data_IF_232311830550
#
_entry.id   IF_232311830550
#
_cell.length_a   1.000
_cell.length_b   1.000
_cell.length_c   1.000
_cell.angle_alpha   90.00
_cell.angle_beta   90.00
_cell.angle_gamma   90.00
#
_symmetry.space_group_name_H-M   'P 1'
#
loop_
_entity.id
_entity.type
_entity.pdbx_description
1 polymer ?
#
# COMPACT_ATOMS: atom_id res chain seq x y z
N UNK A 1 25.66 -8.78 19.37
CA UNK A 1 25.89 -8.18 20.97
C UNK A 1 25.03 -8.72 21.78
N UNK A 2 25.40 -9.67 22.94
CA UNK A 2 24.39 -9.71 23.87
C UNK A 2 24.41 -9.78 25.17
N UNK A 3 25.71 -8.72 25.97
CA UNK A 3 25.87 -8.04 26.67
C UNK A 3 24.69 -7.94 28.09
N UNK A 4 23.21 -7.09 27.42
CA UNK A 4 22.69 -7.01 28.32
C UNK A 4 21.46 -8.35 28.63
N UNK A 5 21.65 -8.89 27.53
CA UNK A 5 20.64 -10.17 27.45
C UNK A 5 19.68 -10.15 26.68
N UNK A 6 19.45 -8.65 25.33
CA UNK A 6 18.81 -8.59 23.83
C UNK A 6 18.60 -9.73 23.13
N UNK A 7 19.46 -10.76 23.49
CA UNK A 7 19.23 -12.04 22.40
C UNK A 7 18.42 -13.10 23.17
N UNK A 8 18.75 -12.96 24.22
CA UNK A 8 17.94 -14.05 25.03
C UNK A 8 16.04 -13.75 25.26
N UNK A 9 15.60 -14.54 23.80
CA UNK A 9 14.07 -14.08 23.92
C UNK A 9 13.37 -15.51 24.39
N UNK A 10 12.68 -15.50 25.46
CA UNK A 10 12.06 -16.47 26.03
C UNK A 10 11.56 -17.32 24.82
N UNK A 11 11.55 -18.94 25.44
CA UNK A 11 10.77 -19.94 24.89
C UNK A 11 9.42 -19.83 24.94
N UNK A 12 8.08 -20.20 24.07
CA UNK A 12 6.98 -20.24 23.36
C UNK A 12 6.13 -21.44 23.80
N UNK A 13 4.87 -21.06 24.58
CA UNK A 13 4.04 -22.52 24.69
C UNK A 13 3.85 -23.44 23.82
N UNK A 14 3.40 -23.75 23.67
CA UNK A 14 3.16 -24.98 22.87
C UNK A 14 2.20 -24.16 21.55
N UNK A 15 1.67 -24.40 20.39
CA UNK A 15 0.87 -23.41 19.67
C UNK A 15 0.89 -22.14 19.26
N UNK A 16 1.74 -21.44 20.55
CA UNK A 16 2.11 -19.87 20.04
C UNK A 16 3.45 -19.59 19.50
N UNK A 17 3.66 -18.95 18.65
CA UNK A 17 4.48 -18.46 17.38
C UNK A 17 4.66 -16.63 17.64
N UNK A 18 6.31 -16.17 17.52
CA UNK A 18 6.29 -14.73 17.52
C UNK A 18 6.10 -14.73 16.02
N UNK A 19 5.06 -13.54 15.84
CA UNK A 19 4.64 -13.25 14.40
C UNK A 19 5.17 -11.19 14.01
N UNK A 20 5.99 -10.94 15.18
CA UNK A 20 6.52 -9.56 14.71
C UNK A 20 7.97 -9.66 16.19
N UNK A 21 8.72 -8.88 15.60
CA UNK A 21 10.18 -8.50 16.27
C UNK A 21 10.31 -7.25 15.90
N UNK A 22 10.87 -6.92 17.02
CA UNK A 22 11.51 -4.84 17.05
C UNK A 22 12.89 -4.88 17.13
N UNK A 23 13.77 -4.24 16.68
CA UNK A 23 15.13 -4.32 17.79
C UNK A 23 15.90 -2.60 18.06
N UNK A 24 15.91 -2.22 19.45
CA UNK A 24 16.12 -1.11 20.06
C UNK A 24 17.86 -1.18 19.89
N UNK A 25 18.48 -0.35 20.48
CA UNK A 25 20.07 -0.25 20.98
C UNK A 25 20.26 -0.92 21.84
N UNK A 26 20.04 -1.71 22.96
CA UNK A 26 20.09 -2.57 23.57
C UNK A 26 19.09 -3.63 23.81
N UNK A 27 18.00 -3.70 23.85
CA UNK A 27 16.67 -4.49 24.19
C UNK A 27 16.22 -5.09 22.53
N UNK A 28 15.54 -6.08 22.55
CA UNK A 28 14.35 -6.62 21.68
C UNK A 28 13.23 -6.95 22.32
N UNK A 29 12.06 -6.56 21.19
CA UNK A 29 11.01 -6.40 21.70
C UNK A 29 10.12 -7.66 20.57
N UNK A 30 9.36 -8.70 21.01
CA UNK A 30 8.73 -9.95 20.44
C UNK A 30 7.01 -9.71 20.24
N UNK A 31 6.28 -9.58 19.82
CA UNK A 31 5.05 -9.66 19.34
C UNK A 31 4.72 -11.53 19.45
N UNK A 32 3.84 -11.68 19.82
CA UNK A 32 3.19 -13.39 20.00
C UNK A 32 1.85 -13.40 18.93
N UNK A 33 1.73 -14.73 18.38
CA UNK A 33 0.24 -14.72 18.07
C UNK A 33 -1.01 -14.95 18.38
N UNK A 34 -0.83 -14.69 19.69
CA UNK A 34 -2.07 -14.34 20.78
C UNK A 34 -2.01 -12.75 21.46
N UNK A 35 -1.22 -11.99 20.88
CA UNK A 35 -0.94 -10.80 20.71
C UNK A 35 -0.46 -9.97 21.83
N UNK A 36 0.26 -10.82 22.82
CA UNK A 36 0.57 -10.86 24.16
C UNK A 36 2.75 -9.81 23.30
N UNK A 37 3.09 -9.44 24.25
CA UNK A 37 4.48 -8.89 23.89
C UNK A 37 5.20 -8.62 24.65
N UNK A 38 6.30 -9.63 24.73
CA UNK A 38 7.25 -9.60 25.47
C UNK A 38 8.71 -8.75 24.89
N UNK A 39 9.56 -8.66 26.03
CA UNK A 39 10.62 -7.77 26.03
C UNK A 39 12.04 -8.09 27.27
N UNK A 40 13.11 -8.24 26.13
CA UNK A 40 14.30 -8.81 26.88
C UNK A 40 15.72 -7.73 26.43
N UNK A 41 16.53 -7.86 27.45
CA UNK A 41 17.59 -6.86 27.47
C UNK A 41 17.91 -5.59 28.00
N UNK A 42 18.19 -4.32 27.95
CA UNK A 42 18.44 -3.38 28.63
C UNK A 42 17.14 -2.97 29.10
N UNK A 43 17.05 -2.61 30.19
CA UNK A 43 15.61 -2.47 30.85
C UNK A 43 16.29 -1.28 32.30
N UNK A 44 16.98 -0.29 32.14
CA UNK A 44 17.72 0.86 32.80
C UNK A 44 16.45 1.84 32.86
N UNK A 45 16.13 1.63 31.75
CA UNK A 45 14.92 2.80 31.71
C UNK A 45 13.85 2.87 31.39
N UNK A 46 13.60 0.91 32.05
CA UNK A 46 12.16 0.23 32.18
C UNK A 46 11.84 0.00 30.86
N UNK A 47 12.27 -0.37 29.74
CA UNK A 47 11.94 0.11 28.16
C UNK A 47 11.53 -1.78 28.07
N UNK A 48 11.57 -2.98 28.84
CA UNK A 48 11.71 -3.64 28.88
C UNK A 48 10.27 -4.17 29.98
N UNK A 49 9.66 -3.12 30.25
CA UNK A 49 8.88 -3.66 31.43
C UNK A 49 7.28 -3.13 31.02
N UNK A 50 6.72 -4.45 29.99
CA UNK A 50 5.37 -4.05 29.04
C UNK A 50 4.04 -3.69 29.85
N UNK A 51 3.74 -2.72 29.80
CA UNK A 51 2.72 -2.57 30.06
C UNK A 51 1.23 -3.58 30.26
N UNK A 52 0.62 -3.81 31.34
CA UNK A 52 -0.63 -4.99 31.36
C UNK A 52 -1.47 -4.31 30.25
N UNK A 53 -1.93 -4.98 29.79
CA UNK A 53 -3.12 -4.96 29.16
C UNK A 53 -4.89 -5.50 29.36
N UNK A 54 -5.58 -4.17 29.91
CA UNK A 54 -7.25 -4.61 29.76
C UNK A 54 -7.45 -5.65 29.26
N UNK A 55 -8.41 -6.73 29.85
CA UNK A 55 -8.73 -7.61 29.40
C UNK A 55 -9.79 -7.29 28.23
N UNK A 56 -9.44 -8.06 27.23
CA UNK A 56 -9.97 -8.29 25.74
C UNK A 56 -9.31 -7.04 24.62
N UNK A 57 -8.32 -6.75 25.02
CA UNK A 57 -6.93 -6.39 24.56
C UNK A 57 -6.18 -6.89 24.13
N UNK A 58 -5.65 -6.46 22.75
CA UNK A 58 -4.35 -6.84 22.45
C UNK A 58 -3.22 -6.28 21.80
N UNK A 59 -2.00 -6.60 21.62
CA UNK A 59 -0.79 -5.90 20.64
C UNK A 59 -1.25 -6.26 19.38
N UNK A 60 -1.49 -5.01 18.56
CA UNK A 60 -1.24 -5.38 17.00
C UNK A 60 0.05 -5.40 16.45
N UNK A 61 0.51 -4.36 16.63
CA UNK A 61 2.24 -3.42 16.27
C UNK A 61 3.37 -3.04 17.33
N UNK A 62 4.44 -3.50 16.83
CA UNK A 62 5.55 -2.80 18.16
C UNK A 62 6.98 -2.10 17.30
N UNK A 63 7.38 -1.44 17.94
CA UNK A 63 8.70 -0.64 17.94
C UNK A 63 9.56 -0.36 18.88
N UNK A 64 10.75 -0.61 18.48
CA UNK A 64 11.94 -0.48 19.44
C UNK A 64 12.15 0.97 19.08
N UNK A 65 12.91 1.69 20.17
CA UNK A 65 14.13 2.70 20.01
C UNK A 65 15.22 3.19 20.28
N UNK A 66 15.89 3.73 20.78
CA UNK A 66 17.17 3.56 21.50
C UNK A 66 16.89 3.25 22.87
N UNK A 67 15.73 3.87 23.91
CA UNK A 67 15.90 3.74 25.02
C UNK A 67 14.58 3.29 25.52
N UNK A 68 13.43 3.11 24.72
CA UNK A 68 11.88 3.08 24.81
C UNK A 68 11.33 2.54 23.64
N UNK A 69 10.29 1.79 24.20
CA UNK A 69 9.29 0.87 23.91
C UNK A 69 7.81 1.28 23.39
N UNK A 70 7.56 1.36 21.76
CA UNK A 70 6.20 1.78 21.68
C UNK A 70 5.15 0.23 21.03
N UNK A 71 4.10 0.34 21.45
CA UNK A 71 3.06 -0.92 21.31
C UNK A 71 1.77 -0.08 20.30
N UNK A 72 1.08 -0.64 19.48
CA UNK A 72 -0.13 -0.35 19.13
C UNK A 72 -1.06 -1.51 19.78
N UNK A 73 -2.23 -0.89 20.21
CA UNK A 73 -3.44 -1.71 20.95
C UNK A 73 -3.92 -2.12 19.51
N UNK A 74 -5.16 -3.27 19.90
CA UNK A 74 -6.05 -3.76 19.15
C UNK A 74 -7.15 -2.48 18.86
N UNK A 75 -7.66 -1.71 20.14
CA UNK A 75 -8.52 -0.39 19.73
C UNK A 75 -7.80 0.69 19.05
N UNK A 76 -6.91 0.85 18.18
CA UNK A 76 -6.43 1.59 17.77
C UNK A 76 -4.97 2.70 18.35
N UNK A 77 -5.15 2.90 19.64
CA UNK A 77 -4.23 3.36 20.69
C UNK A 77 -3.00 3.27 20.73
N UNK A 78 -2.42 4.23 20.65
CA UNK A 78 -0.88 3.34 21.38
C UNK A 78 -0.35 3.31 22.61
N UNK A 79 0.64 3.09 23.07
CA UNK A 79 1.51 3.05 24.73
C UNK A 79 2.61 2.94 24.39
N UNK A 80 3.31 3.97 24.94
CA UNK A 80 4.71 3.88 25.21
C UNK A 80 5.75 4.05 26.55
N UNK A 81 6.35 3.49 26.26
CA UNK A 81 7.40 3.11 27.84
C UNK A 81 8.75 2.75 27.71
N UNK A 82 9.59 3.44 28.96
CA UNK A 82 11.30 3.15 28.67
C UNK A 82 11.78 4.17 28.90
N UNK A 83 12.53 5.53 28.71
CA UNK A 83 12.84 6.73 28.66
C UNK A 83 11.93 7.49 27.75
N UNK A 84 11.85 8.71 28.76
CA UNK A 84 11.09 9.58 28.57
C UNK A 84 11.19 11.09 28.53
N UNK A 85 12.60 11.15 28.67
CA UNK A 85 13.48 12.49 28.51
C UNK A 85 12.97 13.60 27.83
N UNK A 86 12.93 13.38 26.96
CA UNK A 86 13.07 14.17 25.44
C UNK A 86 10.76 14.21 25.54
N UNK A 87 9.96 13.10 26.15
CA UNK A 87 8.87 13.13 25.62
C UNK A 87 8.83 12.27 24.91
N UNK A 88 9.48 11.20 24.34
CA UNK A 88 9.16 10.21 22.97
C UNK A 88 8.10 9.30 23.63
N UNK A 89 7.28 9.06 24.71
CA UNK A 89 6.94 8.25 25.42
C UNK A 89 5.31 9.34 25.56
N UNK A 90 5.31 10.41 24.95
CA UNK A 90 4.13 11.30 25.34
C UNK A 90 3.23 11.13 24.26
N UNK A 91 2.34 10.09 24.03
CA UNK A 91 1.64 9.56 22.86
C UNK A 91 0.90 10.81 22.41
N UNK A 92 1.23 11.28 21.25
CA UNK A 92 0.05 12.63 21.00
C UNK A 92 -0.88 12.27 20.89
N UNK A 93 -2.70 13.23 21.16
CA UNK A 93 -3.43 13.00 21.84
C UNK A 93 -3.98 12.36 20.04
N UNK A 94 -5.23 11.68 19.69
CA UNK A 94 -5.55 11.12 18.66
C UNK A 94 -7.05 12.01 18.23
N UNK A 95 -7.40 13.25 17.41
CA UNK A 95 -8.55 13.33 17.10
C UNK A 95 -9.61 12.39 17.04
N UNK A 96 -11.09 12.70 17.33
CA UNK A 96 -12.22 11.75 17.34
C UNK A 96 -12.39 11.16 16.18
N UNK A 97 -12.26 9.67 16.25
CA UNK A 97 -12.67 8.91 14.96
C UNK A 97 -11.31 8.59 14.24
N UNK A 98 -10.56 8.96 15.09
CA UNK A 98 -9.29 8.56 14.25
C UNK A 98 -8.67 7.30 15.39
N UNK A 99 -7.61 6.17 14.41
CA UNK A 99 -7.06 5.26 15.19
C UNK A 99 -5.11 5.86 14.64
N UNK A 100 -4.09 4.79 15.50
CA UNK A 100 -3.09 4.82 15.13
C UNK A 100 -3.05 3.54 14.32
N UNK A 101 -2.42 3.36 12.70
CA UNK A 101 -2.44 2.01 11.88
C UNK A 101 -1.05 1.53 12.03
N UNK A 102 -0.19 2.19 12.36
CA UNK A 102 1.76 2.17 12.41
C UNK A 102 2.47 3.30 13.08
N UNK A 103 3.33 2.37 13.84
CA UNK A 103 4.31 3.15 14.70
C UNK A 103 5.67 2.52 14.13
N UNK A 104 6.69 3.70 14.36
CA UNK A 104 8.27 3.84 14.48
C UNK A 104 8.31 4.34 15.81
N UNK A 105 9.76 3.66 16.37
CA UNK A 105 10.17 4.50 17.41
C UNK A 105 12.03 4.77 17.16
N UNK A 106 12.63 6.18 16.95
CA UNK A 106 14.22 6.57 16.16
C UNK A 106 14.53 6.62 17.62
N UNK A 107 15.78 6.66 17.77
CA UNK A 107 16.65 7.25 19.00
C UNK A 107 16.00 7.55 20.05
N UNK A 108 15.24 8.51 20.26
CA UNK A 108 14.79 9.73 20.78
C UNK A 108 13.35 10.31 20.76
N UNK A 109 13.00 9.88 19.31
CA UNK A 109 11.50 10.13 19.03
C UNK A 109 10.33 9.26 18.86
N UNK A 110 9.00 9.72 18.49
CA UNK A 110 8.22 8.52 18.13
C UNK A 110 7.45 8.71 16.63
N UNK A 111 7.61 8.19 15.77
CA UNK A 111 6.34 7.71 14.74
C UNK A 111 5.51 7.31 14.80
N UNK A 112 4.34 8.20 14.15
CA UNK A 112 2.98 7.15 14.33
C UNK A 112 2.29 7.54 12.78
N UNK A 113 1.47 6.76 12.04
CA UNK A 113 0.84 6.99 11.13
C UNK A 113 -0.57 6.66 11.66
N UNK A 114 -1.51 7.42 11.05
CA UNK A 114 -2.99 7.59 11.45
C UNK A 114 -3.86 6.96 10.57
N UNK A 115 -5.31 6.54 10.64
CA UNK A 115 -5.79 6.09 10.03
C UNK A 115 -6.51 6.47 8.73
N UNK A 116 -6.35 8.22 8.51
CA UNK A 116 -6.48 9.07 8.00
C UNK A 116 -5.01 9.28 6.89
N UNK A 117 -4.11 8.67 6.90
CA UNK A 117 -2.50 8.65 6.28
C UNK A 117 -2.21 9.64 6.74
N UNK A 118 -2.59 10.68 7.82
CA UNK A 118 -1.58 11.59 8.71
C UNK A 118 -0.30 10.92 9.14
N UNK A 119 0.22 11.70 9.43
CA UNK A 119 1.64 11.69 10.34
C UNK A 119 2.24 12.15 11.59
N UNK A 120 2.30 11.76 12.57
CA UNK A 120 3.04 12.85 13.75
C UNK A 120 3.87 11.83 14.28
N UNK A 121 4.68 13.15 14.98
CA UNK A 121 5.96 12.55 15.33
C UNK A 121 6.24 13.38 16.37
N UNK A 122 6.38 12.74 17.61
CA UNK A 122 7.15 13.34 18.92
C UNK A 122 8.01 12.91 20.02
N UNK A 123 8.75 13.55 20.85
CA UNK A 123 9.80 13.02 21.20
C UNK A 123 10.78 14.38 20.78
N UNK A 124 11.91 13.81 21.12
CA UNK A 124 13.27 14.93 20.56
C UNK A 124 12.81 15.49 19.35
N UNK A 125 13.31 16.84 19.01
CA UNK A 125 13.11 17.43 17.22
C UNK A 125 14.44 18.45 17.34
N UNK A 126 15.56 18.52 18.30
CA UNK A 126 16.64 19.23 17.71
C UNK A 126 17.25 18.90 16.57
N UNK A 127 16.63 18.21 15.35
CA UNK A 127 17.39 18.59 14.48
C UNK A 127 16.30 18.70 13.37
N UNK A 128 15.07 18.47 14.06
CA UNK A 128 14.33 18.42 13.07
C UNK A 128 12.83 16.91 12.71
N UNK A 129 13.40 15.73 13.37
CA UNK A 129 13.33 14.25 13.00
C UNK A 129 11.53 14.66 13.44
N UNK A 130 10.75 15.21 13.95
CA UNK A 130 9.79 15.11 14.33
C UNK A 130 8.77 16.19 13.53
N UNK A 131 9.68 16.99 12.18
CA UNK A 131 9.21 17.41 11.49
C UNK A 131 8.78 17.52 9.71
N UNK A 132 7.86 16.17 10.21
CA UNK A 132 7.33 15.55 8.79
C UNK A 132 6.45 16.27 8.15
N UNK A 133 7.19 16.59 6.51
CA UNK A 133 6.56 17.43 5.80
C UNK A 133 5.01 17.10 5.57
N UNK A 134 4.23 18.36 5.37
CA UNK A 134 2.82 18.27 4.80
C UNK A 134 2.92 17.78 3.74
N UNK A 135 1.17 17.06 3.73
CA UNK A 135 1.14 15.90 2.47
C UNK A 135 0.49 17.02 1.76
N UNK A 136 0.83 17.15 -0.03
CA UNK A 136 -0.06 17.34 -0.85
C UNK A 136 -0.97 17.15 -0.90
N UNK A 137 -2.23 17.86 -1.33
CA UNK A 137 -3.61 17.42 -1.61
C UNK A 137 -3.52 15.80 -2.38
N UNK A 138 -4.50 15.23 -1.80
CA UNK A 138 -4.91 14.21 -2.32
C UNK A 138 -3.82 12.71 -2.12
N UNK A 139 -3.03 13.06 -1.25
CA UNK A 139 -1.34 12.45 -1.13
C UNK A 139 -2.24 11.75 0.64
N UNK A 140 -1.60 10.60 0.78
CA UNK A 140 -1.33 10.08 2.10
C UNK A 140 0.05 9.36 2.35
N UNK A 141 0.16 9.62 3.95
CA UNK A 141 1.19 8.56 3.90
C UNK A 141 1.36 7.01 4.15
N UNK A 142 1.91 5.98 3.67
CA UNK A 142 1.41 4.63 3.65
C UNK A 142 2.45 4.06 4.35
N UNK A 143 3.09 4.74 4.90
CA UNK A 143 4.50 3.76 5.66
C UNK A 143 5.49 5.23 6.25
N UNK A 144 6.12 4.29 7.62
CA UNK A 144 6.65 5.32 8.05
C UNK A 144 8.33 4.38 8.58
N UNK A 145 9.50 4.92 9.16
CA UNK A 145 10.86 4.53 9.15
C UNK A 145 11.16 5.78 9.92
N UNK A 146 11.86 5.32 11.40
CA UNK A 146 12.58 6.26 12.37
C UNK A 146 13.90 5.69 12.45
N UNK A 147 15.09 6.10 12.03
CA UNK A 147 16.67 6.39 12.80
C UNK A 147 16.85 6.58 13.73
N UNK A 148 18.05 7.10 14.08
CA UNK A 148 18.64 7.27 15.18
C UNK A 148 17.73 8.81 15.59
N UNK A 149 18.36 9.93 14.51
CA UNK A 149 17.59 11.26 14.98
C UNK A 149 16.68 11.68 13.29
N UNK A 150 16.18 10.83 12.51
CA UNK A 150 15.57 11.31 11.48
C UNK A 150 14.41 10.30 11.19
N UNK A 151 13.69 10.69 10.25
CA UNK A 151 12.15 10.39 10.00
C UNK A 151 12.23 10.15 8.44
N UNK A 152 11.51 8.75 8.00
CA UNK A 152 11.39 8.73 6.91
C UNK A 152 10.30 8.16 6.58
N UNK A 153 9.00 8.81 5.75
CA UNK A 153 7.91 8.23 5.27
C UNK A 153 7.66 8.26 3.78
N UNK A 154 6.95 7.30 3.24
CA UNK A 154 6.77 7.28 2.27
C UNK A 154 5.11 7.64 1.92
N UNK A 155 5.10 8.17 0.71
CA UNK A 155 3.85 8.55 0.18
C UNK A 155 2.74 7.63 -0.67
N UNK A 156 1.69 7.86 -1.01
CA UNK A 156 0.69 7.48 -1.61
C UNK A 156 0.82 7.15 -3.53
N UNK A 157 1.46 8.08 -3.82
CA UNK A 157 2.52 8.00 -4.87
C UNK A 157 3.62 7.21 -5.27
N UNK A 158 3.90 7.02 -4.01
CA UNK A 158 5.38 6.07 -3.96
C UNK A 158 6.67 6.86 -3.80
N UNK A 159 6.43 8.14 -3.42
CA UNK A 159 7.07 9.05 -3.25
C UNK A 159 7.87 9.06 -1.87
N UNK A 160 9.13 9.33 -1.69
CA UNK A 160 9.63 9.25 -0.22
C UNK A 160 10.08 10.72 0.31
N UNK A 161 10.13 10.89 1.72
CA UNK A 161 10.26 11.88 2.14
C UNK A 161 11.13 11.80 3.25
N UNK A 162 12.03 12.60 4.12
CA UNK A 162 13.14 12.27 5.02
C UNK A 162 13.22 13.92 5.45
N UNK A 163 13.41 13.60 7.27
CA UNK A 163 13.24 14.76 7.62
C UNK A 163 14.08 14.67 8.71
N UNK A 164 15.48 15.59 9.54
CA UNK A 164 15.73 15.28 10.68
C UNK A 164 17.61 15.16 10.75
N UNK A 165 18.15 14.59 11.24
CA UNK A 165 19.68 14.83 10.48
C UNK A 165 20.32 14.63 9.88
N UNK A 166 21.29 15.15 8.74
CA UNK A 166 21.28 14.81 7.50
C UNK A 166 23.02 15.28 7.29
N UNK A 167 23.63 15.15 8.33
CA UNK A 167 24.81 15.23 8.22
C UNK A 167 25.97 14.26 7.49
N UNK A 168 25.14 12.87 7.05
CA UNK A 168 25.76 12.30 6.78
C UNK A 168 25.09 11.81 5.08
N UNK A 169 23.95 12.72 4.99
CA UNK A 169 22.98 12.81 3.89
C UNK A 169 22.03 11.47 4.07
N UNK A 170 21.68 11.34 5.12
CA UNK A 170 20.55 10.54 5.78
C UNK A 170 19.49 10.99 4.98
N UNK A 171 18.87 12.09 5.26
CA UNK A 171 17.59 12.41 4.41
C UNK A 171 17.81 12.96 2.71
N UNK A 172 18.73 12.64 2.19
CA UNK A 172 18.57 12.87 0.63
C UNK A 172 18.29 11.50 0.26
N UNK A 173 16.42 11.51 -0.07
CA UNK A 173 16.22 10.74 -0.97
C UNK A 173 16.10 10.91 -2.25
N UNK A 174 16.61 9.37 -2.99
CA UNK A 174 17.17 9.93 -4.49
C UNK A 174 15.76 9.82 -5.28
N UNK A 175 15.74 10.66 -6.42
CA UNK A 175 14.68 10.69 -7.21
C UNK A 175 14.66 9.00 -7.85
N UNK A 176 13.07 8.50 -7.51
CA UNK A 176 12.88 7.01 -8.44
C UNK A 176 13.35 7.18 -9.71
N UNK A 177 13.69 6.55 -10.19
CA UNK A 177 13.97 5.89 -11.75
C UNK A 177 12.73 6.20 -12.62
N UNK A 178 12.79 6.48 -13.60
CA UNK A 178 11.00 6.66 -14.55
C UNK A 178 10.96 5.35 -14.17
N UNK A 179 9.12 5.45 -14.04
CA UNK A 179 8.63 4.10 -14.41
C UNK A 179 8.76 2.84 -12.62
N UNK A 180 9.96 3.40 -12.07
CA UNK A 180 9.38 2.94 -10.56
C UNK A 180 9.28 4.27 -9.76
N UNK A 181 8.80 3.13 -8.56
CA UNK A 181 8.37 4.07 -7.36
C UNK A 181 9.32 3.42 -5.84
N UNK A 182 9.27 4.10 -5.17
CA UNK A 182 9.39 3.62 -3.84
C UNK A 182 7.91 2.37 -3.35
N UNK A 183 8.67 1.35 -2.62
CA UNK A 183 7.92 0.33 -2.23
C UNK A 183 7.74 -0.11 -1.13
N UNK A 184 8.83 -0.10 -0.57
CA UNK A 184 9.18 -0.25 0.87
C UNK A 184 10.19 0.66 1.38
N UNK A 185 10.45 0.87 2.56
CA UNK A 185 11.29 2.10 3.50
C UNK A 185 11.82 1.52 4.54
N UNK A 186 12.99 1.39 5.02
CA UNK A 186 13.67 1.06 6.08
C UNK A 186 15.11 2.22 7.00
N UNK A 187 14.67 2.70 8.17
CA UNK A 187 15.76 3.96 8.62
C UNK A 187 16.59 2.83 9.98
N UNK A 188 17.66 3.40 9.86
CA UNK A 188 18.70 3.04 11.13
C UNK A 188 19.45 4.25 11.28
N UNK A 189 20.30 3.65 12.30
CA UNK A 189 21.20 4.79 12.70
C UNK A 189 21.16 6.25 12.30
N UNK A 190 22.17 6.20 10.82
CA UNK A 190 22.52 7.06 10.26
C UNK A 190 22.01 6.95 9.07
N UNK A 191 21.38 6.29 8.19
CA UNK A 191 21.19 5.63 6.58
C UNK A 191 19.74 5.02 6.40
N UNK A 192 19.09 5.32 5.57
CA UNK A 192 17.77 4.78 5.19
C UNK A 192 18.40 4.09 3.93
N UNK A 193 17.42 2.63 3.77
CA UNK A 193 17.13 1.89 3.11
C UNK A 193 15.88 1.57 2.24
N UNK A 194 15.57 1.55 0.79
CA UNK A 194 14.56 1.67 -0.02
C UNK A 194 14.62 0.76 -1.16
N UNK A 195 13.49 0.01 -0.80
CA UNK A 195 13.14 -0.62 -1.94
C UNK A 195 12.49 0.04 -3.47
N UNK A 196 13.24 -0.29 -4.12
CA UNK A 196 12.13 0.12 -5.37
C UNK A 196 11.83 -1.05 -6.41
N UNK A 197 10.52 -0.71 -7.23
CA UNK A 197 9.94 -1.82 -8.08
C UNK A 197 8.92 -0.70 -9.23
N UNK A 198 8.28 -1.51 -9.97
CA UNK A 198 7.43 -1.05 -10.93
C UNK A 198 6.32 -0.52 -10.36
N UNK A 199 6.21 0.75 -10.90
CA UNK A 199 4.61 1.87 -10.18
C UNK A 199 4.04 1.17 -10.54
N UNK A 200 2.79 0.92 -10.11
CA UNK A 200 1.40 0.38 -10.22
C UNK A 200 0.55 1.25 -11.32
N UNK A 201 -0.20 0.68 -12.36
CA UNK A 201 -0.21 2.11 -13.08
C UNK A 201 -1.85 0.97 -13.86
N UNK A 202 -2.83 1.97 -13.81
CA UNK A 202 -3.17 1.55 -14.99
C UNK A 202 -3.78 2.84 -16.04
N UNK A 203 -3.36 2.28 -17.34
CA UNK A 203 -3.61 3.61 -18.72
C UNK A 203 -4.48 2.70 -19.25
N UNK A 204 -5.76 3.84 -19.81
CA UNK A 204 -6.08 3.85 -20.61
C UNK A 204 -5.26 3.75 -22.32
N UNK A 205 -5.53 3.10 -23.84
CA UNK A 205 -4.97 3.24 -24.80
C UNK A 205 -5.66 2.92 -26.01
N UNK A 206 -5.80 3.27 -27.14
CA UNK A 206 -6.33 3.64 -28.16
C UNK A 206 -7.98 3.79 -27.97
N UNK A 207 -9.10 3.64 -28.61
CA UNK A 207 -10.45 4.63 -28.53
C UNK A 207 -11.14 3.00 -28.86
N UNK A 208 -12.45 3.54 -28.16
CA UNK A 208 -13.49 2.52 -28.25
C UNK A 208 -14.34 2.80 -29.95
N UNK A 209 -15.15 1.99 -29.87
CA UNK A 209 -16.08 2.35 -31.37
C UNK A 209 -17.47 2.47 -30.61
N UNK A 210 -17.50 3.70 -31.43
CA UNK A 210 -19.33 4.59 -30.94
C UNK A 210 -20.32 3.50 -31.69
N UNK A 211 -21.41 3.29 -30.27
CA UNK A 211 -22.55 2.65 -31.06
C UNK A 211 -23.75 3.40 -30.38
N UNK A 212 -24.86 3.52 -30.10
CA UNK A 212 -25.92 4.12 -29.73
C UNK A 212 -25.94 5.31 -28.87
N UNK A 213 -24.86 4.84 -27.67
CA UNK A 213 -24.82 5.61 -26.90
C UNK A 213 -23.03 6.33 -27.09
N UNK A 214 -22.49 7.04 -26.17
CA UNK A 214 -21.17 7.68 -26.05
C UNK A 214 -20.33 6.67 -26.23
N UNK A 215 -18.75 6.59 -26.70
CA UNK A 215 -18.06 5.42 -26.04
C UNK A 215 -17.70 5.22 -25.15
N UNK A 216 -18.20 3.97 -24.37
CA UNK A 216 -17.59 3.36 -22.96
C UNK A 216 -16.25 3.06 -22.88
N UNK A 217 -15.96 3.98 -21.45
CA UNK A 217 -14.77 4.10 -20.72
C UNK A 217 -14.47 3.19 -19.63
N UNK A 218 -12.93 2.58 -19.48
CA UNK A 218 -12.83 1.86 -18.36
C UNK A 218 -12.16 3.13 -17.58
N UNK A 219 -12.69 3.12 -16.31
CA UNK A 219 -12.46 4.52 -15.40
C UNK A 219 -11.80 3.58 -14.31
N UNK A 220 -11.20 3.47 -13.90
CA UNK A 220 -10.36 2.59 -13.16
C UNK A 220 -10.68 3.71 -11.51
N UNK A 221 -10.84 3.12 -10.24
CA UNK A 221 -10.85 3.92 -8.93
C UNK A 221 -9.87 3.48 -8.13
N UNK A 222 -8.56 2.61 -8.53
CA UNK A 222 -7.58 2.46 -8.13
C UNK A 222 -6.31 2.09 -9.11
N UNK A 223 -5.10 1.65 -8.68
CA UNK A 223 -4.07 0.88 -9.19
C UNK A 223 -3.96 -0.41 -9.16
N UNK A 224 -3.84 -1.69 -9.86
CA UNK A 224 -3.77 -2.89 -9.46
C UNK A 224 -2.41 -2.48 -8.47
N UNK A 225 -3.24 -3.55 -7.41
CA UNK A 225 -1.90 -4.14 -6.36
C UNK A 225 -1.80 -4.89 -5.75
N UNK A 226 -0.97 -6.03 -5.27
CA UNK A 226 -1.28 -7.19 -4.60
C UNK A 226 -2.03 -6.67 -3.25
N UNK A 227 -2.77 -8.06 -2.47
CA UNK A 227 -3.53 -7.40 -1.25
C UNK A 227 -4.67 -6.55 -1.68
N UNK A 228 -4.87 -6.21 -3.14
CA UNK A 228 -6.15 -5.59 -2.78
C UNK A 228 -6.78 -5.67 -4.23
N UNK A 229 -8.42 -5.34 -4.45
CA UNK A 229 -9.15 -5.47 -5.36
C UNK A 229 -9.20 -4.11 -6.31
N UNK A 230 -7.96 -4.93 -7.68
CA UNK A 230 -8.92 -3.44 -8.70
C UNK A 230 -10.03 -3.41 -9.09
N UNK A 231 -10.63 -2.12 -8.81
CA UNK A 231 -11.86 -1.92 -9.43
C UNK A 231 -11.63 -1.09 -10.60
N UNK A 232 -13.06 -1.28 -11.57
CA UNK A 232 -12.97 -0.34 -12.58
C UNK A 232 -14.52 -0.41 -13.17
N UNK A 233 -14.56 1.03 -13.36
CA UNK A 233 -16.40 1.75 -13.49
C UNK A 233 -16.33 0.87 -15.15
N UNK A 234 -17.38 0.42 -15.63
CA UNK A 234 -17.36 0.84 -17.09
C UNK A 234 -18.53 2.16 -16.91
N UNK A 235 -18.45 3.12 -17.92
CA UNK A 235 -19.64 4.04 -18.52
C UNK A 235 -20.64 3.80 -19.40
N UNK A 236 -21.44 4.45 -19.91
CA UNK A 236 -22.19 4.71 -21.45
C UNK A 236 -22.59 3.26 -21.62
N UNK A 237 -23.13 2.13 -20.95
CA UNK A 237 -23.58 0.94 -20.93
C UNK A 237 -24.97 1.26 -21.32
N UNK A 238 -25.43 1.08 -23.19
CA UNK A 238 -27.09 1.09 -23.57
C UNK A 238 -27.67 -0.09 -23.00
N UNK A 239 -27.14 -1.10 -23.09
CA UNK A 239 -28.35 -2.37 -22.24
C UNK A 239 -27.23 -2.51 -20.35
N UNK A 240 -27.11 -1.82 -20.40
CA UNK A 240 -26.62 -2.03 -18.52
C UNK A 240 -25.63 -2.84 -18.71
N UNK A 241 -24.92 -3.85 -19.60
CA UNK A 241 -24.39 -5.13 -19.55
C UNK A 241 -23.20 -4.96 -20.41
N UNK A 242 -22.08 -5.63 -20.27
CA UNK A 242 -21.00 -5.65 -21.17
C UNK A 242 -20.25 -6.96 -20.61
N UNK A 243 -19.66 -7.44 -21.28
CA UNK A 243 -18.75 -8.84 -21.08
C UNK A 243 -17.27 -7.63 -20.80
N UNK A 244 -16.63 -7.76 -19.59
CA UNK A 244 -15.19 -7.73 -19.56
C UNK A 244 -14.08 -8.77 -19.68
N UNK A 245 -13.51 -8.10 -20.76
CA UNK A 245 -12.33 -9.04 -21.02
C UNK A 245 -11.03 -8.59 -20.76
N UNK A 246 -10.18 -10.09 -20.14
CA UNK A 246 -8.97 -9.29 -19.49
C UNK A 246 -7.80 -10.25 -20.60
N UNK A 247 -6.82 -9.66 -20.58
CA UNK A 247 -5.94 -10.77 -21.81
C UNK A 247 -4.14 -10.10 -21.19
N UNK A 248 -3.42 -11.03 -21.26
CA UNK A 248 -2.01 -10.68 -21.04
C UNK A 248 -1.04 -10.74 -22.35
N UNK A 249 -2.00 -10.06 -23.29
CA UNK A 249 -0.96 -9.46 -24.38
C UNK A 249 -2.42 -8.58 -24.89
N UNK A 250 -1.22 -7.48 -25.59
CA UNK A 250 -1.50 -6.32 -26.84
C UNK A 250 -1.21 -6.59 -27.94
N UNK A 251 -0.29 -7.44 -28.57
CA UNK A 251 0.15 -7.61 -29.68
C UNK A 251 -0.09 -8.42 -30.13
N UNK A 252 -0.11 -9.90 -29.46
CA UNK A 252 -1.06 -11.15 -30.53
C UNK A 252 -1.99 -11.49 -29.22
N UNK A 253 -2.55 -13.05 -30.38
CA UNK A 253 -4.12 -13.24 -29.89
C UNK A 253 -3.45 -14.97 -30.91
N UNK A 254 -4.39 -16.17 -30.44
CA UNK A 254 -4.33 -17.14 -30.74
C UNK A 254 -5.26 -17.02 -32.38
N UNK A 255 -5.64 -16.20 -32.81
CA UNK A 255 -6.38 -15.50 -34.05
C UNK A 255 -5.50 -15.12 -34.98
N UNK A 256 -4.34 -14.32 -34.00
CA UNK A 256 -3.74 -13.55 -35.08
C UNK A 256 -2.89 -12.08 -34.18
N UNK A 257 -2.43 -11.02 -35.17
CA UNK A 257 -1.65 -10.02 -34.30
C UNK A 257 -3.04 -8.94 -34.24
N UNK A 258 -2.56 -8.34 -32.16
CA UNK A 258 -3.18 -7.18 -32.75
C UNK A 258 -2.59 -5.50 -32.48
N UNK A 259 -4.06 -5.11 -32.89
CA UNK A 259 -5.25 -4.82 -32.54
C UNK A 259 -5.58 -5.72 -33.87
N UNK A 260 -6.67 -6.47 -33.38
CA UNK A 260 -7.65 -7.21 -34.74
C UNK A 260 -8.60 -6.00 -35.06
N UNK A 261 -8.91 -6.30 -36.26
CA UNK A 261 -10.05 -5.10 -37.34
C UNK A 261 -11.65 -6.42 -36.63
N UNK A 262 -12.27 -5.85 -36.03
CA UNK A 262 -12.96 -6.72 -36.21
C UNK A 262 -14.67 -6.43 -37.04
N UNK A 263 -14.59 -5.27 -37.96
CA UNK A 263 -15.23 -5.14 -38.92
C UNK A 263 -16.18 -6.28 -39.83
N UNK A 264 -15.27 -7.37 -39.58
CA UNK A 264 -15.79 -8.38 -40.81
C UNK A 264 -16.72 -9.43 -39.53
N UNK A 265 -16.74 -9.42 -38.31
CA UNK A 265 -18.03 -9.72 -37.56
C UNK A 265 -18.81 -8.58 -37.54
N UNK A 266 -18.96 -7.81 -38.72
CA UNK A 266 -20.49 -6.65 -38.07
C UNK A 266 -20.13 -5.61 -37.40
N UNK A 267 -18.67 -5.32 -36.78
CA UNK A 267 -18.69 -4.12 -36.00
C UNK A 267 -17.65 -3.35 -37.09
N UNK A 268 -18.38 -2.32 -37.55
CA UNK A 268 -17.40 -1.37 -38.25
C UNK A 268 -16.59 -0.38 -37.84
N UNK A 269 -15.31 -0.33 -38.14
CA UNK A 269 -14.21 0.48 -37.07
C UNK A 269 -14.33 0.52 -35.99
N UNK A 270 -14.67 -0.71 -35.17
CA UNK A 270 -13.96 -1.60 -33.44
C UNK A 270 -12.88 -2.10 -33.76
N UNK A 271 -12.44 -2.11 -32.82
CA UNK A 271 -10.64 -3.07 -33.10
C UNK A 271 -10.57 -3.59 -31.38
N UNK A 272 -10.39 -4.90 -31.31
CA UNK A 272 -10.04 -5.85 -30.11
C UNK A 272 -8.51 -6.00 -30.59
N UNK A 273 -8.23 -5.06 -29.00
CA UNK A 273 -7.04 -4.72 -28.74
C UNK A 273 -5.93 -5.51 -27.61
N UNK A 274 -7.15 -6.04 -27.00
CA UNK A 274 -6.21 -7.29 -26.00
C UNK A 274 -6.39 -8.77 -26.63
N UNK A 275 -5.66 -9.36 -25.92
CA UNK A 275 -5.77 -10.97 -25.99
C UNK A 275 -7.35 -11.30 -25.10
N UNK A 276 -7.99 -12.25 -25.70
CA UNK A 276 -8.72 -13.05 -25.21
C UNK A 276 -8.68 -14.31 -23.89
N UNK A 277 -7.99 -13.89 -22.70
CA UNK A 277 -7.79 -14.63 -21.56
C UNK A 277 -9.04 -15.03 -20.29
N UNK A 278 -9.57 -13.90 -20.38
CA UNK A 278 -10.76 -14.30 -19.57
C UNK A 278 -11.68 -13.20 -20.14
N UNK A 279 -13.08 -13.74 -19.94
CA UNK A 279 -14.28 -13.18 -19.69
C UNK A 279 -15.06 -12.89 -19.00
N UNK A 280 -15.62 -11.89 -18.88
CA UNK A 280 -16.76 -11.71 -17.59
C UNK A 280 -17.89 -11.12 -17.94
N UNK A 281 -18.92 -11.70 -17.56
CA UNK A 281 -20.65 -10.76 -17.80
C UNK A 281 -20.74 -10.22 -16.87
N UNK A 282 -20.54 -8.72 -17.11
CA UNK A 282 -21.12 -7.42 -16.19
C UNK A 282 -22.49 -6.81 -16.43
N UNK A 283 -23.51 -6.79 -15.00
CA UNK A 283 -24.60 -6.03 -15.17
C UNK A 283 -24.70 -5.48 -14.39
N UNK A 284 -25.10 -4.06 -14.80
CA UNK A 284 -25.38 -2.95 -14.33
C UNK A 284 -26.64 -2.06 -13.99
N UNK A 285 -26.63 -1.11 -13.28
CA UNK A 285 -27.75 -0.48 -13.70
C UNK A 285 -26.92 1.47 -14.04
N UNK A 286 -28.40 2.07 -14.43
CA UNK A 286 -28.48 3.78 -15.08
C UNK A 286 -27.18 3.26 -15.90
N UNK A 287 -26.75 2.51 -16.75
CA UNK A 287 -25.62 3.03 -17.78
C UNK A 287 -24.33 2.96 -17.85
N UNK A 288 -24.01 2.29 -16.30
CA UNK A 288 -22.86 1.46 -15.47
C UNK A 288 -22.81 0.34 -15.22
N UNK A 289 -21.49 -0.30 -15.20
CA UNK A 289 -21.27 -1.44 -14.48
C UNK A 289 -19.94 -1.39 -14.10
N UNK A 290 -19.38 -2.28 -12.79
CA UNK A 290 -18.17 -2.23 -11.92
C UNK A 290 -17.40 -3.51 -12.00
N UNK A 291 -16.52 -3.69 -12.23
CA UNK A 291 -14.97 -4.71 -12.48
C UNK A 291 -14.48 -5.09 -11.23
N UNK A 292 -14.42 -6.03 -10.64
CA UNK A 292 -13.79 -5.76 -9.53
C UNK A 292 -12.44 -7.39 -9.96
N UNK A 293 -11.55 -7.23 -9.54
CA UNK A 293 -10.05 -8.19 -9.82
C UNK A 293 -9.27 -7.93 -8.67
N UNK A 294 -9.67 -9.37 -7.19
CA UNK A 294 -9.22 -9.09 -6.40
C UNK A 294 -7.71 -9.61 -6.96
N UNK A 295 -6.64 -9.23 -6.55
CA UNK A 295 -5.12 -9.21 -6.43
C UNK A 295 -4.62 -10.12 -5.47
N UNK A 296 -4.39 -11.37 -5.60
CA UNK A 296 -3.51 -12.15 -4.75
C UNK A 296 -2.51 -11.75 -3.93
N UNK A 297 -2.30 -11.82 -2.85
CA UNK A 297 -0.78 -11.75 -2.12
C UNK A 297 0.15 -12.60 -2.74
N UNK A 298 0.82 -12.52 -3.94
CA UNK A 298 1.32 -13.80 -4.47
C UNK A 298 3.17 -11.93 -4.78
N UNK A 299 4.03 -12.11 -4.39
CA UNK A 299 4.96 -11.11 -5.02
C UNK A 299 5.57 -11.27 -5.91
N UNK A 300 5.94 -12.25 -6.92
CA UNK A 300 5.91 -12.72 -7.91
C UNK A 300 4.92 -11.89 -8.96
N UNK A 301 3.79 -11.32 -8.69
CA UNK A 301 2.73 -10.52 -9.60
C UNK A 301 3.48 -9.28 -9.59
N UNK A 302 4.24 -8.99 -8.97
CA UNK A 302 4.75 -6.97 -8.96
C UNK A 302 5.83 -7.37 -10.32
N UNK A 303 4.69 -5.79 -11.03
CA UNK A 303 5.61 -5.80 -12.22
C UNK A 303 4.83 -6.79 -13.31
N UNK A 304 4.05 -7.22 -13.21
CA UNK A 304 3.29 -8.00 -14.35
C UNK A 304 1.86 -7.37 -15.13
N UNK A 305 2.20 -7.37 -16.54
CA UNK A 305 1.38 -6.67 -16.92
C UNK A 305 0.03 -7.31 -17.50
N UNK A 306 -0.99 -6.61 -17.48
CA UNK A 306 -1.83 -7.38 -18.09
C UNK A 306 -2.86 -6.10 -18.51
N UNK A 307 -4.14 -6.90 -19.49
CA UNK A 307 -4.48 -5.83 -20.33
C UNK A 307 -6.59 -6.11 -20.41
N UNK A 308 -6.75 -5.07 -19.80
CA UNK A 308 -8.68 -5.07 -20.47
C UNK A 308 -9.37 -4.09 -21.48
N UNK A 309 -10.34 -4.63 -22.16
CA UNK A 309 -11.41 -3.76 -23.11
C UNK A 309 -12.81 -4.56 -22.57
N UNK A 310 -13.65 -3.56 -23.09
CA UNK A 310 -15.21 -4.39 -22.88
C UNK A 310 -15.77 -4.36 -24.25
N UNK A 311 -16.55 -5.66 -23.99
CA UNK A 311 -17.37 -6.34 -25.51
C UNK A 311 -18.55 -5.41 -24.66
N UNK A 312 -19.32 -4.14 -25.24
CA UNK A 312 -20.15 -3.61 -24.66
C UNK A 312 -21.63 -4.09 -24.99
N UNK A 313 -23.18 -4.63 -24.50
CA UNK A 313 -23.82 -5.08 -25.04
C UNK A 313 -25.04 -3.47 -25.71
N UNK A 314 -24.84 -3.00 -27.17
CA UNK A 314 -25.84 -2.35 -27.49
C UNK A 314 -26.64 -2.66 -28.75
N UNK A 315 -27.87 -3.59 -28.55
CA UNK A 315 -29.05 -3.87 -29.44
C UNK A 315 -29.03 -2.99 -30.50
N UNK A 316 -28.70 -1.15 -30.03
CA UNK A 316 -29.19 -0.13 -31.15
C UNK A 316 -28.03 0.30 -31.78
N UNK A 317 -26.68 -0.53 -31.98
CA UNK A 317 -25.63 -0.35 -32.64
C UNK A 317 -25.95 -0.72 -34.16
N UNK A 318 -26.87 -1.32 -34.46
CA UNK A 318 -27.13 -1.91 -35.87
C UNK A 318 -26.41 -2.63 -36.44
N UNK A 319 -25.00 -3.16 -35.94
CA UNK A 319 -24.86 -4.71 -36.25
C UNK A 319 -24.67 -5.93 -35.79
N UNK A 320 -24.32 -7.14 -36.46
CA UNK A 320 -24.89 -8.65 -36.25
C UNK A 320 -24.81 -8.80 -35.03
N UNK A 321 -23.48 -8.10 -34.21
CA UNK A 321 -23.50 -8.61 -32.58
C UNK A 321 -23.92 -7.97 -31.75
N UNK A 322 -24.64 -7.08 -32.03
CA UNK A 322 -25.61 -5.91 -31.21
C UNK A 322 -24.75 -5.65 -29.86
N UNK A 323 -23.05 -4.86 -30.52
CA UNK A 323 -22.37 -4.43 -29.37
C UNK A 323 -21.16 -3.54 -29.96
N UNK A 324 -20.28 -2.99 -29.11
CA UNK A 324 -19.08 -2.36 -29.83
C UNK A 324 -17.84 -2.39 -28.73
N UNK A 325 -16.81 -2.67 -28.75
CA UNK A 325 -15.99 -2.25 -28.17
C UNK A 325 -15.30 -0.74 -27.37
N UNK A 326 -15.07 -0.63 -26.19
CA UNK A 326 -14.73 0.20 -25.29
C UNK A 326 -13.28 0.59 -26.14
N UNK A 327 -12.55 1.48 -25.37
CA UNK A 327 -10.93 2.04 -25.09
C UNK A 327 -10.53 0.46 -24.23
N UNK A 328 -9.32 0.17 -24.61
CA UNK A 328 -8.68 -0.83 -23.92
C UNK A 328 -7.78 0.09 -22.94
N UNK A 329 -7.15 -0.78 -21.45
CA UNK A 329 -6.55 -0.81 -20.62
C UNK A 329 -5.03 -1.32 -20.21
N UNK A 330 -4.03 -1.04 -20.14
CA UNK A 330 -2.70 -2.06 -19.55
C UNK A 330 -2.92 -1.50 -18.12
N UNK A 331 -2.50 -2.64 -17.61
CA UNK A 331 -2.38 -2.49 -15.96
C UNK A 331 -1.13 -3.07 -15.38
N UNK A 332 -0.67 -2.56 -14.36
CA UNK A 332 0.80 -2.87 -13.86
C UNK A 332 0.63 -3.15 -12.64
N UNK A 333 0.64 -4.76 -12.14
CA UNK A 333 0.35 -4.45 -10.57
C UNK A 333 1.57 -4.14 -9.88
N UNK A 334 1.22 -3.05 -8.98
CA UNK A 334 2.55 -2.50 -7.81
C UNK A 334 2.20 -3.65 -6.67
N UNK A 335 3.17 -2.82 -5.46
CA UNK A 335 3.16 -3.68 -4.05
C UNK A 335 1.92 -2.93 -3.24
#
# INVERSE_FOLDING_TARGET
DNSTGQCNVPGLPTGIVYVEVAAGSGHSVARRSDGAVIACGENTAGQCNVPPLTAGLTYRGIAAGGFHTVAQRSDGAVIAWGRNVEGQCNVAALPADLGYVEVAAGGYHTVARRSDGSVVAWGDNSWGQCNVPLLPAGLTYVEVAAGLDHTVARRSDGSVVACGENGLGQCNVPLAPAGLAYLEVAASNAHMVARLGPESSYVTFGSGCAGSAPVTRLVPFDTPRIHATLQVHLDHLPANAAFFIVGWSNTSWSLGRLPLDVSVFGMPGCWLRVSIDSVTLLTGRCGSADYRLPIPDVPGLVGVRFYNQALVLDPAAGNAFGGVLSDAAAAVIGN
#
